data_IF_252173037063
#
_entry.id   IF_252173037063
#
_cell.length_a   1.000
_cell.length_b   1.000
_cell.length_c   1.000
_cell.angle_alpha   90.00
_cell.angle_beta   90.00
_cell.angle_gamma   90.00
#
_symmetry.space_group_name_H-M   'P 1'
#
loop_
_entity.id
_entity.type
_entity.pdbx_description
1 polymer ?
#
# COMPACT_ATOMS: atom_id res chain seq x y z
N UNK A 1 -23.08 14.16 33.63
CA UNK A 1 -24.08 14.92 32.77
C UNK A 1 -24.64 13.04 32.24
N UNK A 2 -26.00 12.96 31.68
CA UNK A 2 -26.27 11.49 30.71
C UNK A 2 -25.85 11.90 29.77
N UNK A 3 -24.86 11.61 29.25
CA UNK A 3 -24.37 11.69 27.85
C UNK A 3 -24.64 10.86 26.50
N UNK A 4 -25.36 11.24 25.90
CA UNK A 4 -25.07 11.02 24.38
C UNK A 4 -24.13 10.50 23.73
N UNK A 5 -24.03 10.44 22.33
CA UNK A 5 -22.92 10.27 21.55
C UNK A 5 -22.40 11.70 21.01
N UNK A 6 -21.17 11.63 20.97
CA UNK A 6 -20.61 13.01 20.45
C UNK A 6 -19.47 13.00 19.29
N UNK A 7 -20.04 13.29 18.04
CA UNK A 7 -19.42 13.12 16.48
C UNK A 7 -18.26 14.40 17.16
N UNK A 8 -17.11 14.02 16.78
CA UNK A 8 -16.00 15.58 16.50
C UNK A 8 -15.13 14.62 15.30
N UNK A 9 -15.63 16.06 14.35
CA UNK A 9 -15.19 16.08 12.91
C UNK A 9 -13.91 17.15 13.17
N UNK A 10 -12.63 16.73 12.70
CA UNK A 10 -11.49 18.04 12.75
C UNK A 10 -10.49 17.32 11.49
N UNK A 11 -10.12 18.80 11.06
CA UNK A 11 -9.00 18.98 9.83
C UNK A 11 -7.86 19.21 11.00
N UNK A 12 -6.29 18.78 10.68
CA UNK A 12 -5.12 18.59 11.28
C UNK A 12 -5.01 20.48 10.46
N UNK A 13 -4.47 21.37 11.32
CA UNK A 13 -3.78 22.35 11.16
C UNK A 13 -2.21 22.16 11.24
N UNK A 14 -1.20 22.20 9.96
CA UNK A 14 -0.36 21.78 9.92
C UNK A 14 0.77 23.24 9.96
N UNK A 15 0.34 24.37 10.06
CA UNK A 15 1.46 25.80 10.23
C UNK A 15 1.73 25.56 11.25
N UNK A 16 1.66 24.83 12.51
CA UNK A 16 2.27 24.97 13.58
C UNK A 16 2.92 24.31 14.19
N UNK A 17 4.38 24.27 15.16
CA UNK A 17 5.05 23.42 15.82
C UNK A 17 4.20 22.65 16.48
N UNK A 18 4.49 21.21 16.64
CA UNK A 18 4.02 20.10 17.91
C UNK A 18 5.05 19.41 18.01
N UNK A 19 4.34 18.65 19.16
CA UNK A 19 4.46 16.86 19.28
C UNK A 19 3.66 16.12 19.87
N UNK A 20 3.69 15.29 19.21
CA UNK A 20 2.60 14.48 19.05
C UNK A 20 3.11 13.02 19.93
N UNK A 21 1.90 12.85 20.52
CA UNK A 21 1.78 11.34 21.15
C UNK A 21 1.03 10.26 20.06
N UNK A 22 1.85 8.87 19.79
CA UNK A 22 1.38 7.66 19.24
C UNK A 22 1.53 6.88 19.87
N UNK A 23 0.98 5.73 19.82
CA UNK A 23 0.48 4.63 20.78
C UNK A 23 1.93 3.65 21.42
N UNK A 24 2.56 3.48 20.81
CA UNK A 24 3.93 3.67 21.56
C UNK A 24 4.96 4.35 22.06
N UNK A 25 4.45 6.07 21.96
CA UNK A 25 5.68 6.96 21.72
C UNK A 25 4.80 8.29 22.65
N UNK A 26 5.01 8.57 23.43
CA UNK A 26 4.15 10.12 24.21
C UNK A 26 5.23 11.09 24.08
N UNK A 27 4.12 12.23 23.35
CA UNK A 27 5.05 13.81 23.48
C UNK A 27 6.51 13.53 23.12
N UNK A 28 6.91 13.03 22.04
CA UNK A 28 8.22 12.66 21.50
C UNK A 28 7.78 12.39 20.15
N UNK A 29 6.96 12.20 19.31
CA UNK A 29 7.15 12.91 17.67
C UNK A 29 6.74 14.29 17.52
N UNK A 30 8.24 14.58 16.57
CA UNK A 30 7.95 16.22 16.54
C UNK A 30 7.57 16.24 15.01
N UNK A 31 6.24 16.86 15.17
CA UNK A 31 5.42 17.05 14.34
C UNK A 31 5.90 19.05 13.50
N UNK A 32 7.03 19.34 12.84
CA UNK A 32 7.56 20.78 12.38
C UNK A 32 6.23 21.58 11.71
N UNK A 33 6.30 22.80 11.74
CA UNK A 33 5.53 23.57 10.97
C UNK A 33 6.09 23.63 9.21
N UNK A 34 4.91 22.99 8.40
CA UNK A 34 4.72 22.84 7.19
C UNK A 34 4.69 24.36 6.88
N UNK A 35 5.71 25.21 6.10
CA UNK A 35 5.25 25.85 5.24
C UNK A 35 5.12 25.94 3.22
N UNK A 36 4.57 24.96 3.39
CA UNK A 36 4.14 24.72 1.95
C UNK A 36 2.93 24.84 1.90
N UNK A 37 2.34 24.60 0.20
CA UNK A 37 0.87 25.29 0.04
C UNK A 37 0.23 23.95 0.60
N UNK A 38 0.80 22.62 0.64
CA UNK A 38 0.13 21.51 1.55
C UNK A 38 -0.19 20.92 2.43
N UNK A 39 0.57 22.34 3.09
CA UNK A 39 0.82 22.52 4.96
C UNK A 39 -0.89 22.33 5.14
N UNK A 40 -1.81 23.47 4.02
CA UNK A 40 -3.16 23.94 4.11
C UNK A 40 -3.92 22.50 3.22
N UNK A 41 -4.88 21.50 4.28
CA UNK A 41 -5.72 20.70 3.62
C UNK A 41 -6.66 21.72 3.35
N UNK A 42 -6.89 22.26 2.11
CA UNK A 42 -7.76 23.36 1.69
C UNK A 42 -8.84 22.19 0.68
N UNK A 43 -10.05 22.93 0.79
CA UNK A 43 -11.09 21.78 0.32
C UNK A 43 -11.75 20.68 0.84
N UNK A 44 -11.66 20.90 2.54
CA UNK A 44 -11.81 19.76 3.36
C UNK A 44 -12.95 20.05 3.89
N UNK A 45 -13.84 19.01 3.22
CA UNK A 45 -14.91 18.75 3.23
C UNK A 45 -15.59 17.44 4.22
N UNK A 46 -16.63 17.38 5.34
CA UNK A 46 -17.01 16.61 5.94
C UNK A 46 -18.49 16.46 5.14
N UNK A 47 -18.79 14.68 4.78
CA UNK A 47 -20.56 14.78 4.33
C UNK A 47 -20.53 13.30 5.47
N UNK A 48 -21.80 13.78 6.61
CA UNK A 48 -22.57 12.92 7.39
C UNK A 48 -23.67 12.46 6.65
N UNK A 49 -23.49 10.97 6.31
CA UNK A 49 -25.02 10.38 6.00
C UNK A 49 -25.81 9.43 7.19
N UNK A 50 -26.87 9.44 7.47
CA UNK A 50 -27.35 8.32 8.43
C UNK A 50 -28.32 7.47 7.38
N UNK A 51 -28.25 6.39 7.98
CA UNK A 51 -29.42 5.05 7.06
C UNK A 51 -29.08 4.04 8.05
N UNK A 52 -30.42 2.96 8.29
CA UNK A 52 -30.27 2.07 8.50
C UNK A 52 -29.26 1.00 8.09
N UNK A 53 -28.53 0.14 9.09
CA UNK A 53 -27.08 -0.57 8.83
C UNK A 53 -27.17 -1.18 7.84
N UNK A 54 -28.25 -2.21 7.51
CA UNK A 54 -28.36 -3.16 6.45
C UNK A 54 -28.58 -2.16 5.17
N UNK A 55 -28.52 -0.54 5.00
CA UNK A 55 -28.08 -0.10 3.68
C UNK A 55 -26.91 0.66 3.19
N UNK A 56 -26.06 0.52 5.20
CA UNK A 56 -25.07 1.41 4.96
C UNK A 56 -23.82 1.51 3.71
N UNK A 57 -23.93 0.09 3.69
CA UNK A 57 -23.05 -0.01 2.09
C UNK A 57 -23.58 0.31 0.74
N UNK A 58 -24.70 0.07 0.65
CA UNK A 58 -25.71 0.83 -0.54
C UNK A 58 -25.17 2.87 -0.53
N UNK A 59 -25.79 3.26 0.64
CA UNK A 59 -25.85 4.82 0.77
C UNK A 59 -24.58 4.99 0.22
N UNK A 60 -23.19 4.70 1.19
CA UNK A 60 -21.85 4.95 0.75
C UNK A 60 -21.32 4.77 -0.64
N UNK A 61 -21.66 3.99 -1.53
CA UNK A 61 -21.39 3.47 -2.98
C UNK A 61 -22.05 4.88 -3.97
N UNK A 62 -23.19 5.54 -3.06
CA UNK A 62 -23.83 6.67 -4.08
C UNK A 62 -23.13 7.62 -3.56
N UNK A 63 -22.66 7.56 -2.38
CA UNK A 63 -21.97 8.90 -2.15
C UNK A 63 -20.31 8.72 -3.06
N UNK A 64 -19.48 7.62 -2.47
CA UNK A 64 -18.60 7.38 -3.36
C UNK A 64 -19.02 8.30 -4.86
N UNK A 65 -19.85 7.35 -5.60
CA UNK A 65 -20.11 7.71 -7.18
C UNK A 65 -20.45 9.09 -7.23
N UNK A 66 -21.77 9.27 -6.48
CA UNK A 66 -22.32 11.16 -6.88
C UNK A 66 -20.75 12.27 -6.80
N UNK A 67 -19.80 11.92 -5.72
CA UNK A 67 -19.26 12.69 -5.07
C UNK A 67 -17.89 12.69 -5.84
N UNK A 68 -17.61 11.80 -6.66
CA UNK A 68 -16.61 11.51 -7.53
C UNK A 68 -15.37 10.63 -6.54
N UNK A 69 -15.64 10.45 -5.33
CA UNK A 69 -14.91 10.07 -4.50
C UNK A 69 -14.37 8.27 -5.48
N UNK A 70 -12.93 7.70 -4.64
CA UNK A 70 -12.52 6.93 -4.96
C UNK A 70 -13.73 5.23 -4.94
N UNK A 71 -14.08 4.55 -6.21
CA UNK A 71 -15.14 3.28 -5.68
C UNK A 71 -14.17 2.54 -7.10
N UNK A 72 -13.71 2.09 -6.13
CA UNK A 72 -12.96 0.77 -7.44
C UNK A 72 -13.90 -0.10 -7.26
N UNK A 73 -13.84 -0.75 -8.04
CA UNK A 73 -14.33 -2.39 -8.61
C UNK A 73 -13.27 -3.35 -9.01
N UNK A 74 -13.77 -4.50 -8.54
CA UNK A 74 -12.88 -6.11 -8.77
C UNK A 74 -14.20 -6.49 -9.93
N UNK A 75 -13.57 -7.21 -10.95
CA UNK A 75 -14.56 -8.10 -11.64
C UNK A 75 -16.13 -7.49 -12.04
N UNK A 76 -15.35 -6.37 -12.00
CA UNK A 76 -17.89 -5.31 -12.52
C UNK A 76 -17.97 -5.45 -11.12
N UNK A 77 -17.51 -5.87 -9.72
CA UNK A 77 -18.71 -5.32 -8.52
C UNK A 77 -17.31 -4.85 -7.53
N UNK A 78 -18.08 -3.76 -6.44
CA UNK A 78 -17.52 -3.00 -6.22
C UNK A 78 -17.08 -3.63 -4.52
N UNK A 79 -15.46 -2.84 -4.60
CA UNK A 79 -14.64 -3.90 -3.15
C UNK A 79 -15.17 -4.18 -2.01
N UNK A 80 -15.91 -3.01 -1.90
CA UNK A 80 -16.99 -3.38 0.00
C UNK A 80 -17.86 -3.66 -0.26
N UNK A 81 -18.32 -4.88 -1.42
CA UNK A 81 -19.13 -5.80 -1.42
C UNK A 81 -18.94 -6.98 -1.68
N UNK A 82 -17.67 -7.08 -2.97
CA UNK A 82 -17.02 -8.19 -3.54
C UNK A 82 -16.21 -9.23 -1.99
N UNK A 83 -16.38 -10.04 -1.69
CA UNK A 83 -15.45 -11.36 -1.30
C UNK A 83 -14.36 -11.52 -1.91
N UNK A 84 -14.18 -11.07 -2.88
CA UNK A 84 -12.97 -11.12 -3.28
C UNK A 84 -11.87 -10.18 -2.74
N UNK A 85 -12.37 -9.05 -2.32
CA UNK A 85 -11.67 -8.37 -1.65
C UNK A 85 -11.13 -8.38 -0.12
N UNK A 86 -11.33 -9.36 0.18
CA UNK A 86 -11.10 -10.95 1.12
C UNK A 86 -9.85 -11.56 1.28
N UNK A 87 -9.44 -11.86 -0.20
CA UNK A 87 -8.59 -12.59 -0.48
C UNK A 87 -7.47 -12.75 0.00
N UNK A 88 -6.44 -13.82 0.50
CA UNK A 88 -5.25 -13.63 1.00
C UNK A 88 -4.51 -13.69 -0.25
N UNK A 89 -3.21 -13.47 0.36
CA UNK A 89 -1.84 -13.92 -0.38
C UNK A 89 -1.28 -14.41 0.41
N UNK A 90 -0.29 -15.51 -0.34
CA UNK A 90 0.98 -15.79 0.08
C UNK A 90 2.03 -15.22 -0.32
N UNK A 91 2.90 -14.63 0.98
CA UNK A 91 3.97 -14.11 0.88
C UNK A 91 4.83 -15.53 0.96
N UNK A 92 6.08 -15.09 -0.46
CA UNK A 92 7.14 -16.57 -0.77
C UNK A 92 8.13 -15.87 -1.73
N UNK A 93 9.86 -16.66 -1.44
CA UNK A 93 10.72 -15.78 -2.35
C UNK A 93 10.32 -16.89 -3.40
N UNK A 94 10.25 -16.23 -4.58
CA UNK A 94 10.04 -17.14 -6.07
C UNK A 94 11.55 -16.47 -6.93
N UNK A 95 11.75 -17.20 -7.82
CA UNK A 95 12.80 -16.75 -8.84
C UNK A 95 12.23 -18.02 -9.50
N UNK A 96 13.19 -17.98 -10.87
CA UNK A 96 13.14 -18.85 -12.25
C UNK A 96 13.38 -20.16 -12.03
N UNK A 97 14.43 -20.62 -10.14
CA UNK A 97 14.20 -21.78 -9.77
C UNK A 97 12.63 -22.41 -9.37
N UNK A 98 12.09 -21.84 -8.44
CA UNK A 98 11.45 -22.47 -7.59
C UNK A 98 9.63 -21.52 -7.92
N UNK A 99 9.89 -20.85 -9.00
CA UNK A 99 8.58 -20.76 -9.44
C UNK A 99 7.30 -21.76 -9.60
N UNK A 100 7.49 -22.63 -10.08
CA UNK A 100 6.66 -23.28 -10.23
C UNK A 100 6.31 -24.47 -8.99
N UNK A 101 7.12 -24.55 -7.74
CA UNK A 101 6.27 -25.04 -6.60
C UNK A 101 5.99 -24.40 -5.69
N UNK A 102 6.26 -22.72 -6.11
CA UNK A 102 5.31 -21.36 -5.34
C UNK A 102 4.33 -21.42 -5.85
N UNK A 103 3.80 -21.56 -7.01
CA UNK A 103 2.28 -21.51 -7.71
C UNK A 103 1.79 -22.62 -7.11
N UNK A 104 2.39 -24.27 -7.13
CA UNK A 104 1.42 -25.34 -6.30
C UNK A 104 1.35 -25.33 -4.88
N UNK A 105 1.94 -24.46 -3.92
CA UNK A 105 1.90 -23.97 -2.74
C UNK A 105 0.63 -22.44 -2.39
N UNK A 106 1.08 -21.83 -3.28
CA UNK A 106 -0.38 -20.88 -3.65
C UNK A 106 -2.25 -21.97 -4.24
N UNK A 107 -1.87 -22.59 -5.22
CA UNK A 107 -3.00 -23.69 -5.30
C UNK A 107 -3.45 -24.23 -4.44
N UNK A 108 -2.46 -24.82 -3.06
CA UNK A 108 -2.81 -25.83 -2.47
C UNK A 108 -3.71 -25.20 -1.21
N UNK A 109 -2.99 -23.67 -1.10
CA UNK A 109 -3.67 -22.69 -0.24
C UNK A 109 -4.97 -22.24 -0.12
N UNK A 110 -5.56 -22.01 -2.09
CA UNK A 110 -6.69 -21.48 -2.34
C UNK A 110 -6.55 -19.74 -2.92
N UNK A 111 -4.80 -19.69 -2.49
CA UNK A 111 -4.23 -18.29 -2.86
C UNK A 111 -4.39 -17.95 -4.37
N UNK A 112 -5.33 -16.68 -4.24
CA UNK A 112 -4.61 -15.95 -6.34
C UNK A 112 -3.56 -15.23 -6.48
N UNK A 113 -2.77 -14.45 -5.70
CA UNK A 113 -1.73 -14.00 -5.59
C UNK A 113 -0.70 -14.45 -4.69
N UNK A 114 0.30 -14.22 -5.34
CA UNK A 114 1.85 -14.68 -4.86
C UNK A 114 2.70 -13.53 -4.33
N UNK A 115 2.90 -13.36 -3.69
CA UNK A 115 4.17 -12.04 -3.52
C UNK A 115 5.10 -11.80 -2.89
N UNK A 116 6.01 -11.69 -3.27
CA UNK A 116 7.96 -11.53 -3.00
C UNK A 116 8.40 -10.46 -2.02
N UNK A 117 8.68 -11.01 -1.07
CA UNK A 117 8.92 -9.83 -0.20
C UNK A 117 10.25 -9.42 -0.36
N UNK A 118 11.53 -9.99 -0.93
CA UNK A 118 12.33 -9.38 -1.10
C UNK A 118 13.13 -9.79 -2.25
N UNK A 119 12.95 -9.01 -3.79
CA UNK A 119 12.87 -9.39 -4.75
C UNK A 119 14.08 -8.83 -5.86
N UNK A 120 14.96 -7.26 -4.69
CA UNK A 120 15.25 -6.71 -5.32
C UNK A 120 16.72 -6.77 -4.31
N UNK A 121 18.07 -6.52 -5.50
CA UNK A 121 19.30 -6.30 -4.77
C UNK A 121 18.93 -4.61 -4.42
N UNK A 122 18.98 -4.18 -5.02
CA UNK A 122 18.95 -2.69 -4.64
C UNK A 122 17.82 -2.36 -4.86
N UNK A 123 17.33 -0.79 -3.44
CA UNK A 123 16.37 -0.92 -3.50
C UNK A 123 15.84 0.72 -3.66
N UNK A 124 16.54 1.76 -4.15
CA UNK A 124 16.01 2.70 -4.49
C UNK A 124 15.62 2.36 -6.01
N UNK A 125 16.65 1.62 -6.78
CA UNK A 125 16.48 1.60 -8.29
C UNK A 125 15.83 0.16 -8.63
N UNK A 126 15.34 -0.40 -7.65
CA UNK A 126 14.73 -2.00 -8.02
C UNK A 126 15.21 -2.96 -8.67
N UNK A 127 16.53 -2.55 -8.91
CA UNK A 127 17.24 -3.91 -9.32
C UNK A 127 17.18 -5.59 -8.99
N UNK A 128 16.58 -6.56 -9.62
CA UNK A 128 16.24 -7.45 -9.19
C UNK A 128 17.38 -9.02 -9.03
N UNK A 129 17.32 -9.28 -8.22
CA UNK A 129 18.42 -10.43 -7.22
C UNK A 129 18.75 -11.13 -8.38
N UNK A 130 19.81 -11.40 -8.97
CA UNK A 130 20.55 -12.17 -10.60
C UNK A 130 20.27 -13.94 -9.83
N UNK A 131 20.64 -13.85 -8.56
CA UNK A 131 20.49 -15.28 -8.18
C UNK A 131 18.85 -15.96 -8.05
N UNK A 132 17.95 -15.22 -8.11
CA UNK A 132 16.32 -15.82 -8.41
C UNK A 132 16.05 -15.21 -9.83
N UNK A 133 16.62 -13.61 -10.45
CA UNK A 133 16.34 -13.12 -11.96
C UNK A 133 17.63 -13.13 -12.58
N UNK A 134 17.91 -14.45 -13.03
CA UNK A 134 19.39 -14.20 -13.76
C UNK A 134 19.58 -13.46 -14.70
N UNK A 135 18.45 -13.02 -15.56
CA UNK A 135 17.81 -12.36 -17.41
C UNK A 135 17.32 -11.03 -16.17
N UNK A 136 16.99 -11.01 -14.85
CA UNK A 136 16.55 -9.65 -14.69
C UNK A 136 14.82 -9.57 -14.75
N UNK A 137 14.51 -8.55 -15.28
CA UNK A 137 13.02 -8.51 -16.01
C UNK A 137 12.23 -9.49 -17.03
N UNK A 138 13.16 -9.96 -18.20
CA UNK A 138 12.97 -10.89 -18.97
C UNK A 138 12.63 -12.37 -17.53
N UNK A 139 13.37 -12.95 -16.43
CA UNK A 139 13.30 -13.95 -16.08
C UNK A 139 11.74 -13.90 -14.72
N UNK A 140 12.03 -12.27 -14.30
CA UNK A 140 10.98 -11.69 -13.82
C UNK A 140 9.26 -11.63 -14.98
N UNK A 141 9.66 -11.65 -16.15
CA UNK A 141 8.31 -11.77 -17.22
C UNK A 141 8.18 -13.34 -17.04
N UNK A 142 8.70 -13.70 -17.45
CA UNK A 142 8.69 -15.88 -17.40
C UNK A 142 8.19 -16.19 -16.14
N UNK A 143 8.21 -15.94 -14.79
CA UNK A 143 7.53 -16.24 -13.71
C UNK A 143 5.91 -15.66 -13.72
N UNK A 144 5.75 -14.04 -14.50
CA UNK A 144 4.49 -13.90 -14.18
C UNK A 144 3.52 -14.49 -15.42
N UNK A 145 4.15 -14.90 -16.57
CA UNK A 145 3.20 -16.22 -17.52
C UNK A 145 2.98 -16.98 -17.33
N UNK A 146 4.02 -17.74 -16.63
CA UNK A 146 3.72 -18.93 -15.85
C UNK A 146 2.50 -18.73 -14.68
N UNK A 147 2.47 -17.88 -14.13
CA UNK A 147 1.56 -17.32 -12.88
C UNK A 147 0.60 -17.50 -13.51
N UNK A 148 0.15 -16.19 -14.54
CA UNK A 148 -0.89 -16.41 -14.98
C UNK A 148 -1.64 -16.93 -15.76
N UNK A 149 -0.71 -18.11 -16.53
CA UNK A 149 -1.49 -19.09 -17.15
C UNK A 149 -2.06 -20.38 -16.08
N UNK A 150 -2.06 -19.86 -15.19
CA UNK A 150 -2.18 -20.90 -13.70
C UNK A 150 -3.58 -19.92 -12.55
N UNK A 151 -3.61 -18.58 -13.46
CA UNK A 151 -4.75 -17.88 -12.80
C UNK A 151 -3.81 -17.00 -11.19
N UNK A 152 -3.06 -17.20 -11.15
CA UNK A 152 -2.39 -16.36 -10.18
C UNK A 152 -1.60 -15.48 -10.35
N UNK A 153 -1.72 -14.26 -9.55
CA UNK A 153 -1.10 -12.89 -9.94
C UNK A 153 0.18 -13.25 -9.34
N UNK A 154 1.29 -12.38 -9.32
CA UNK A 154 2.56 -12.09 -9.20
C UNK A 154 2.26 -10.60 -8.16
N UNK A 155 3.25 -10.36 -7.14
CA UNK A 155 3.25 -8.89 -6.87
C UNK A 155 4.64 -9.18 -5.94
N UNK A 156 4.86 -7.75 -6.24
CA UNK A 156 6.63 -7.91 -5.64
C UNK A 156 6.08 -6.50 -4.73
N UNK A 157 7.45 -6.74 -3.38
CA UNK A 157 7.14 -5.75 -2.31
C UNK A 157 8.08 -4.56 -2.63
N UNK A 158 7.55 -3.12 -3.01
CA UNK A 158 8.52 -1.87 -3.14
C UNK A 158 8.28 -0.91 -1.40
N UNK A 159 9.42 -0.52 -1.38
CA UNK A 159 9.68 0.16 -0.38
C UNK A 159 9.88 1.62 -1.18
N UNK A 160 9.17 2.76 -0.55
CA UNK A 160 9.29 4.12 -1.36
C UNK A 160 10.00 4.78 -0.03
N UNK A 161 10.40 4.39 0.86
CA UNK A 161 10.73 5.36 2.35
C UNK A 161 12.00 4.92 2.76
N UNK A 162 12.49 3.85 2.29
CA UNK A 162 14.15 2.84 2.33
C UNK A 162 14.55 2.90 1.03
N UNK A 163 16.16 3.06 1.22
CA UNK A 163 16.90 2.22 0.04
C UNK A 163 17.77 1.57 1.04
N UNK A 164 18.66 0.80 0.19
CA UNK A 164 20.02 0.11 1.06
C UNK A 164 21.43 0.73 0.30
N UNK A 165 22.50 0.80 1.35
CA UNK A 165 23.57 1.55 1.12
C UNK A 165 24.51 1.29 -0.07
N UNK A 166 24.29 0.33 -0.64
CA UNK A 166 24.86 -0.47 -2.82
C UNK A 166 23.95 0.41 -3.37
N UNK A 167 22.76 1.07 -2.96
CA UNK A 167 22.25 1.60 -4.56
C UNK A 167 22.97 3.26 -4.76
N UNK A 168 22.49 2.98 -6.05
CA UNK A 168 23.57 4.59 -6.67
C UNK A 168 22.71 6.00 -6.01
N UNK A 169 21.48 6.17 -5.23
CA UNK A 169 21.17 6.89 -4.60
C UNK A 169 22.23 7.21 -2.95
N UNK A 170 23.08 6.65 -3.11
CA UNK A 170 23.78 6.43 -1.60
C UNK A 170 24.88 5.96 -1.83
N UNK A 171 25.59 5.30 -2.77
CA UNK A 171 27.07 4.62 -3.13
C UNK A 171 27.32 5.32 -4.24
N UNK A 172 28.78 5.55 -4.75
CA UNK A 172 30.31 6.21 -3.93
C UNK A 172 29.49 7.73 -3.23
N UNK A 173 28.55 8.63 -3.69
CA UNK A 173 28.29 9.61 -3.16
C UNK A 173 26.94 9.91 -3.06
N UNK A 174 26.16 9.97 -1.83
CA UNK A 174 24.70 10.39 -1.37
C UNK A 174 24.14 11.21 -2.72
N UNK A 175 23.20 10.90 -2.97
CA UNK A 175 22.53 12.08 -3.41
C UNK A 175 21.40 12.95 -2.29
N UNK A 176 22.14 14.09 -3.27
CA UNK A 176 21.29 15.47 -2.71
C UNK A 176 20.01 15.41 -2.30
N UNK A 177 19.20 14.66 -2.69
CA UNK A 177 17.73 14.45 -2.22
C UNK A 177 17.30 13.57 -0.88
N UNK A 178 18.37 12.65 -0.89
CA UNK A 178 18.39 12.16 0.67
C UNK A 178 18.09 12.48 1.50
N UNK A 179 17.18 12.86 2.64
CA UNK A 179 17.21 13.01 4.07
C UNK A 179 18.49 13.12 4.48
N UNK A 180 18.77 14.54 5.06
CA UNK A 180 20.08 14.48 5.54
C UNK A 180 19.52 13.86 7.54
N UNK A 181 20.18 13.62 7.72
CA UNK A 181 20.22 13.31 9.70
C UNK A 181 20.65 15.03 10.04
#
# INVERSE_FOLDING_TARGET
MPFGSVLQLFCENRRRDRVKSVVYAEQCVPAPLLDREDADIQGCRFALFSCPDLEALDVIGRIEVNEGLPHPMIDGEWVKTSRRATYSYLIGEFGTENIDHMLDYAKKGGFRCLYHPEPFDTWGHFELRKEQFPEGDLSLKKCAEKAAEQGIRLGLHTLTSFTKTNDSYVTPIPHKGLKSM
#
